data_IF_670682228276
#
_entry.id   IF_670682228276
#
_cell.length_a   1.000
_cell.length_b   1.000
_cell.length_c   1.000
_cell.angle_alpha   90.00
_cell.angle_beta   90.00
_cell.angle_gamma   90.00
#
_symmetry.space_group_name_H-M   'P 1'
#
loop_
_entity.id
_entity.type
_entity.pdbx_description
1 polymer ?
#
# COMPACT_ATOMS: atom_id res chain seq x y z
N UNK A 1 20.41 -30.37 45.78
CA UNK A 1 19.01 -30.10 45.66
C UNK A 1 18.87 -29.14 44.69
N UNK A 2 18.06 -29.00 43.31
CA UNK A 2 18.66 -28.26 42.16
C UNK A 2 17.13 -27.64 41.84
N UNK A 3 17.12 -25.91 42.56
CA UNK A 3 16.26 -25.34 42.47
C UNK A 3 15.48 -25.14 40.63
N UNK A 4 14.59 -25.40 40.43
CA UNK A 4 14.37 -25.18 39.35
C UNK A 4 13.78 -24.13 39.10
N UNK A 5 14.04 -23.45 38.06
CA UNK A 5 14.09 -22.15 37.29
C UNK A 5 12.68 -22.07 36.89
N UNK A 6 11.80 -20.98 37.74
CA UNK A 6 10.75 -20.81 37.44
C UNK A 6 10.43 -20.19 35.89
N UNK A 7 10.26 -21.09 34.79
CA UNK A 7 10.14 -20.45 33.59
C UNK A 7 9.29 -19.62 33.52
N UNK A 8 9.78 -18.30 33.76
CA UNK A 8 8.44 -17.00 33.51
C UNK A 8 8.11 -16.98 32.00
N UNK A 9 6.91 -16.84 31.57
CA UNK A 9 6.16 -16.60 30.52
C UNK A 9 6.71 -15.12 30.08
N UNK A 10 6.43 -14.86 28.92
CA UNK A 10 6.73 -14.40 27.66
C UNK A 10 6.48 -12.80 28.67
N UNK A 11 7.75 -12.34 28.20
CA UNK A 11 7.49 -10.47 29.44
C UNK A 11 6.66 -9.91 28.76
N UNK A 12 5.83 -9.04 29.76
CA UNK A 12 4.84 -8.01 29.39
C UNK A 12 5.68 -6.91 28.39
N UNK A 13 4.92 -6.85 27.41
CA UNK A 13 4.93 -5.55 26.77
C UNK A 13 4.71 -4.05 27.43
N UNK A 14 5.85 -3.45 27.17
CA UNK A 14 5.70 -1.71 28.01
C UNK A 14 4.49 -1.29 27.58
N UNK A 15 4.32 -0.32 28.98
CA UNK A 15 2.98 0.15 28.17
C UNK A 15 2.77 1.87 28.69
N UNK A 16 2.38 2.43 28.15
CA UNK A 16 2.91 4.17 28.54
C UNK A 16 1.38 4.60 28.56
N UNK A 17 0.99 5.68 29.82
CA UNK A 17 -0.13 6.37 29.72
C UNK A 17 -0.60 7.21 28.19
N UNK A 18 -1.65 7.81 27.95
CA UNK A 18 -1.85 8.71 26.71
C UNK A 18 -1.21 10.00 27.65
N UNK A 19 -1.39 11.25 26.73
CA UNK A 19 -0.79 12.71 27.38
C UNK A 19 -1.75 13.14 28.33
N UNK A 20 -2.14 13.70 29.20
CA UNK A 20 -2.89 14.80 30.09
C UNK A 20 -4.22 15.41 29.47
N UNK A 21 -4.02 15.47 28.32
CA UNK A 21 -5.20 16.00 27.61
C UNK A 21 -5.79 15.12 26.81
N UNK A 22 -5.40 14.36 27.25
CA UNK A 22 -6.30 13.03 25.78
C UNK A 22 -7.61 12.63 26.33
N UNK A 23 -8.83 12.25 25.25
CA UNK A 23 -10.11 11.97 26.36
C UNK A 23 -9.79 10.50 26.65
N UNK A 24 -8.88 9.65 26.39
CA UNK A 24 -9.34 8.32 26.73
C UNK A 24 -7.71 8.18 27.85
N UNK A 25 -7.06 9.02 28.30
CA UNK A 25 -6.07 9.06 29.63
C UNK A 25 -6.49 7.94 30.63
N UNK A 26 -8.09 7.92 30.82
CA UNK A 26 -8.05 7.08 32.43
C UNK A 26 -8.76 5.75 31.75
N UNK A 27 -9.08 5.81 30.58
CA UNK A 27 -9.75 4.46 30.27
C UNK A 27 -8.67 3.42 29.16
N UNK A 28 -7.95 4.07 28.56
CA UNK A 28 -6.84 3.46 27.53
C UNK A 28 -5.22 3.27 28.27
N UNK A 29 -4.40 2.30 27.73
CA UNK A 29 -3.05 2.43 27.33
C UNK A 29 -2.39 2.33 26.44
N UNK A 30 -1.61 3.27 25.77
CA UNK A 30 -0.36 2.97 24.75
C UNK A 30 0.60 1.43 25.27
N UNK A 31 0.24 0.82 24.14
CA UNK A 31 1.20 -0.80 24.16
C UNK A 31 2.21 -0.25 23.49
N UNK A 32 3.79 -0.40 23.63
CA UNK A 32 4.54 -0.92 22.72
C UNK A 32 4.65 -2.19 22.45
N UNK A 33 5.06 -2.54 21.12
CA UNK A 33 5.07 -3.82 20.18
C UNK A 33 6.13 -4.07 20.55
N UNK A 34 6.47 -5.28 20.89
CA UNK A 34 7.99 -6.09 21.32
C UNK A 34 8.68 -6.48 20.58
N UNK A 35 8.05 -6.65 19.12
CA UNK A 35 8.37 -6.81 17.91
C UNK A 35 8.28 -5.77 16.53
N UNK A 36 8.79 -5.48 15.85
CA UNK A 36 8.88 -4.78 14.67
C UNK A 36 7.53 -5.02 13.57
N UNK A 37 6.26 -3.81 13.37
CA UNK A 37 5.37 -4.37 12.85
C UNK A 37 5.53 -3.10 11.41
N UNK A 38 5.37 -3.51 10.16
CA UNK A 38 5.26 -2.41 9.33
C UNK A 38 3.63 -2.37 9.20
N UNK A 39 2.75 -1.26 9.23
CA UNK A 39 2.25 -0.93 8.77
C UNK A 39 1.82 -1.47 7.41
N UNK A 40 0.64 -1.79 6.78
CA UNK A 40 -0.06 -1.93 5.29
C UNK A 40 -0.77 -0.48 5.66
N UNK A 41 -0.65 0.19 4.91
CA UNK A 41 -1.14 1.46 4.19
C UNK A 41 -2.16 1.03 3.01
N UNK A 42 -3.70 1.44 4.09
CA UNK A 42 -4.36 0.96 2.80
C UNK A 42 -5.39 2.48 2.60
N UNK A 43 -5.22 2.24 0.99
CA UNK A 43 -5.95 3.64 -0.03
C UNK A 43 -4.98 3.94 -0.96
N UNK A 44 -5.43 5.31 -1.81
CA UNK A 44 -4.85 5.12 -2.89
C UNK A 44 -2.97 5.39 -3.05
N UNK A 45 -2.21 5.23 -4.24
CA UNK A 45 -1.10 5.03 -3.66
C UNK A 45 -0.63 6.91 -3.04
N UNK A 46 0.67 6.46 -3.35
CA UNK A 46 1.39 8.00 -2.72
C UNK A 46 1.49 8.71 -4.14
N UNK A 47 1.24 10.11 -4.24
CA UNK A 47 1.56 10.50 -5.31
C UNK A 47 2.85 10.82 -6.25
N UNK A 48 2.92 10.79 -7.31
CA UNK A 48 4.23 11.15 -7.87
C UNK A 48 4.84 12.31 -7.42
N UNK A 49 6.02 12.90 -7.41
CA UNK A 49 6.86 14.45 -7.14
C UNK A 49 6.66 15.29 -8.65
N UNK A 50 6.73 14.40 -9.51
CA UNK A 50 7.48 15.17 -10.95
C UNK A 50 6.31 15.65 -11.52
N UNK A 51 5.10 15.51 -11.53
CA UNK A 51 4.40 15.92 -12.13
C UNK A 51 3.57 17.09 -11.10
N UNK A 52 3.09 18.61 -11.75
CA UNK A 52 2.50 19.78 -10.97
C UNK A 52 1.24 19.42 -10.63
N UNK A 53 0.31 18.58 -11.15
CA UNK A 53 -1.07 18.30 -11.00
C UNK A 53 -1.32 17.43 -9.33
N UNK A 54 -0.18 16.78 -9.66
CA UNK A 54 0.33 15.69 -7.90
C UNK A 54 1.07 15.98 -6.99
N UNK A 55 1.36 17.99 -7.24
CA UNK A 55 2.25 18.19 -6.17
C UNK A 55 1.96 18.33 -4.87
N UNK A 56 0.84 19.01 -4.31
CA UNK A 56 -0.02 19.52 -3.47
C UNK A 56 -0.39 17.90 -2.90
N UNK A 57 -1.11 16.92 -3.36
CA UNK A 57 -1.53 15.77 -2.78
C UNK A 57 -0.24 15.10 -2.43
N UNK A 58 1.51 14.89 -3.11
CA UNK A 58 2.64 14.69 -2.61
C UNK A 58 2.76 15.18 -1.53
N UNK A 59 2.57 16.25 -1.60
CA UNK A 59 3.04 17.16 -0.57
C UNK A 59 2.16 16.57 0.70
N UNK A 60 0.99 16.79 0.77
CA UNK A 60 0.45 16.35 1.80
C UNK A 60 0.33 14.92 1.86
N UNK A 61 0.56 13.86 1.61
CA UNK A 61 0.63 12.29 1.93
C UNK A 61 2.17 12.66 2.91
N UNK A 62 3.09 13.16 1.97
CA UNK A 62 4.24 13.16 3.19
C UNK A 62 4.39 13.72 4.10
N UNK A 63 3.70 15.05 4.55
CA UNK A 63 3.90 15.34 6.03
C UNK A 63 2.92 14.46 6.85
N UNK A 64 2.10 14.13 6.20
CA UNK A 64 0.43 13.12 7.48
C UNK A 64 1.82 12.18 7.50
N UNK A 65 2.64 11.36 6.85
CA UNK A 65 3.24 10.07 7.04
C UNK A 65 4.36 9.89 7.91
N UNK A 66 5.12 11.47 7.59
CA UNK A 66 6.45 11.67 8.14
C UNK A 66 7.04 12.72 8.92
N UNK A 67 5.85 13.41 9.01
CA UNK A 67 6.01 14.82 10.14
C UNK A 67 5.16 14.22 11.44
N UNK A 68 5.35 14.55 12.67
CA UNK A 68 4.69 14.28 13.28
C UNK A 68 3.91 15.12 13.28
N UNK A 69 2.72 14.51 13.86
CA UNK A 69 1.51 15.71 14.26
C UNK A 69 0.75 15.41 15.33
N UNK A 70 -0.47 15.71 15.30
CA UNK A 70 -1.36 16.06 16.37
C UNK A 70 -2.83 17.06 15.67
N UNK A 71 -2.41 17.68 14.97
CA UNK A 71 -3.32 18.61 14.69
C UNK A 71 -3.02 19.23 13.21
N UNK A 72 -4.36 19.20 11.85
CA UNK A 72 -3.78 19.65 10.89
C UNK A 72 -2.68 21.00 10.29
N UNK A 73 -2.58 21.65 11.39
CA UNK A 73 -1.78 22.93 11.35
C UNK A 73 -0.26 22.54 12.21
N UNK A 74 -0.74 21.40 12.65
CA UNK A 74 0.94 21.46 12.82
C UNK A 74 1.79 20.78 11.26
N UNK A 75 0.84 20.30 10.23
CA UNK A 75 1.22 19.94 8.54
C UNK A 75 1.39 20.91 8.26
N UNK A 76 0.38 21.61 8.44
CA UNK A 76 0.36 22.83 7.34
C UNK A 76 -1.40 24.36 8.03
N UNK A 77 -0.38 25.33 7.43
CA UNK A 77 -1.26 26.43 8.22
C UNK A 77 -2.10 26.84 6.72
N UNK A 78 -3.13 27.48 7.54
CA UNK A 78 -4.05 28.03 6.75
C UNK A 78 -3.90 28.41 5.33
N UNK A 79 -2.90 29.77 5.34
CA UNK A 79 -2.52 30.57 4.05
C UNK A 79 -1.39 29.76 3.72
N UNK A 80 -1.19 28.57 3.56
CA UNK A 80 0.23 27.91 3.24
C UNK A 80 -0.56 27.19 1.84
N UNK A 81 0.56 27.10 1.06
CA UNK A 81 0.40 25.62 -0.05
C UNK A 81 0.79 24.13 0.74
N UNK A 82 0.46 23.22 0.55
CA UNK A 82 1.40 22.20 0.84
C UNK A 82 2.65 21.63 0.52
N UNK A 83 3.18 21.94 -0.69
CA UNK A 83 4.48 22.10 -1.23
C UNK A 83 5.17 23.20 -0.57
N UNK A 84 4.49 24.17 0.34
CA UNK A 84 5.46 25.08 0.74
C UNK A 84 5.35 24.65 2.38
N UNK A 85 4.37 23.89 2.91
CA UNK A 85 4.53 23.55 4.15
C UNK A 85 5.55 22.06 4.11
N UNK A 86 5.29 21.65 3.53
CA UNK A 86 6.66 20.44 3.29
C UNK A 86 7.74 20.93 3.00
N UNK A 87 8.66 21.77 2.16
CA UNK A 87 9.49 22.72 2.24
C UNK A 87 10.01 23.66 3.73
N UNK A 88 9.07 24.07 4.41
CA UNK A 88 9.73 24.55 5.62
C UNK A 88 9.70 23.37 6.77
N UNK A 89 9.57 22.04 6.60
CA UNK A 89 8.91 21.23 7.23
C UNK A 89 10.21 20.29 7.18
N UNK A 90 11.12 19.94 6.12
CA UNK A 90 11.79 18.59 5.48
C UNK A 90 12.61 18.38 6.95
N UNK A 91 13.22 19.46 7.84
CA UNK A 91 14.21 18.72 8.55
C UNK A 91 13.68 18.53 9.78
N UNK A 92 12.04 18.17 9.83
CA UNK A 92 11.53 17.38 10.82
C UNK A 92 11.23 16.12 10.25
N UNK A 93 11.50 15.51 9.09
CA UNK A 93 11.94 14.64 8.84
C UNK A 93 13.46 13.77 8.92
N UNK A 94 13.16 12.14 9.04
CA UNK A 94 14.34 11.78 9.79
C UNK A 94 14.86 11.25 8.05
N UNK A 95 16.74 11.88 8.39
CA UNK A 95 17.43 10.82 6.90
C UNK A 95 16.98 9.30 6.29
N UNK A 96 16.36 8.52 7.37
CA UNK A 96 15.96 7.20 6.96
C UNK A 96 14.55 7.50 6.63
N UNK A 97 13.37 8.04 6.84
CA UNK A 97 12.28 8.78 6.02
C UNK A 97 12.67 9.50 5.20
N UNK A 98 13.81 9.65 4.62
CA UNK A 98 13.92 10.28 3.06
C UNK A 98 14.32 9.09 2.29
N UNK A 99 15.13 8.36 2.66
CA UNK A 99 15.56 6.84 1.40
C UNK A 99 14.30 6.10 1.08
N UNK A 100 12.90 6.56 2.10
CA UNK A 100 11.89 5.72 2.03
C UNK A 100 10.92 6.50 0.93
N UNK A 101 11.33 8.09 0.86
CA UNK A 101 10.53 9.07 0.44
C UNK A 101 10.85 8.83 -1.34
N UNK A 102 12.54 8.62 -1.23
CA UNK A 102 13.09 8.46 -2.53
C UNK A 102 12.44 6.93 -3.00
N UNK A 103 12.22 6.35 -2.39
CA UNK A 103 12.39 5.24 -3.26
C UNK A 103 10.77 5.17 -3.56
N UNK A 104 9.63 5.50 -3.26
CA UNK A 104 8.87 5.56 -3.43
C UNK A 104 8.33 6.54 -4.89
N UNK A 105 9.36 7.48 -5.17
CA UNK A 105 9.50 7.85 -6.37
C UNK A 105 10.00 7.26 -7.20
N UNK A 106 11.12 5.92 -6.63
CA UNK A 106 11.96 5.37 -7.79
C UNK A 106 10.69 3.94 -8.16
N UNK A 107 9.99 3.52 -7.19
CA UNK A 107 9.05 2.86 -7.84
C UNK A 107 7.83 3.22 -8.65
N UNK A 108 8.14 4.63 -8.81
CA UNK A 108 6.84 5.13 -9.31
C UNK A 108 7.58 4.84 -11.29
N UNK A 109 8.93 5.88 -11.09
CA UNK A 109 9.80 5.82 -12.17
C UNK A 109 9.57 3.82 -12.80
N UNK A 110 10.34 3.15 -12.36
CA UNK A 110 10.22 1.46 -12.26
C UNK A 110 9.05 1.56 -12.98
N UNK A 111 7.62 2.00 -12.31
CA UNK A 111 6.54 1.19 -12.85
C UNK A 111 6.54 1.28 -14.30
N UNK A 112 6.48 3.03 -14.48
CA UNK A 112 6.43 3.67 -15.73
C UNK A 112 6.78 3.04 -16.56
N UNK A 113 8.41 3.04 -16.65
CA UNK A 113 9.45 2.03 -17.55
C UNK A 113 9.41 0.97 -18.15
N UNK A 114 8.23 -0.14 -16.97
CA UNK A 114 7.86 -1.22 -16.98
C UNK A 114 7.19 -1.34 -18.17
N UNK A 115 5.95 -0.89 -17.51
CA UNK A 115 4.70 -0.70 -18.07
C UNK A 115 4.91 0.27 -20.29
N UNK A 116 5.93 0.91 -20.25
CA UNK A 116 6.27 1.53 -21.79
C UNK A 116 6.87 0.65 -22.55
N UNK A 117 7.40 -0.23 -21.75
CA UNK A 117 8.68 -1.63 -22.06
C UNK A 117 7.03 -2.16 -22.71
N UNK A 118 6.25 -2.36 -22.11
CA UNK A 118 5.36 -3.79 -22.12
C UNK A 118 4.53 -3.23 -23.29
N UNK A 119 4.02 -1.53 -23.38
CA UNK A 119 3.38 -1.59 -24.70
C UNK A 119 4.22 -1.48 -25.97
N UNK A 120 5.99 -1.57 -26.11
CA UNK A 120 6.32 -1.64 -27.36
C UNK A 120 6.79 -2.76 -27.70
N UNK A 121 6.28 -4.03 -26.71
CA UNK A 121 6.52 -5.36 -27.00
C UNK A 121 4.93 -5.89 -27.82
N UNK A 122 3.95 -5.19 -27.00
CA UNK A 122 3.06 -5.74 -27.62
C UNK A 122 2.79 -5.05 -29.17
N UNK A 123 2.64 -3.73 -29.30
CA UNK A 123 3.18 -3.20 -30.78
C UNK A 123 3.84 -3.60 -31.65
N UNK A 124 4.98 -4.01 -31.09
CA UNK A 124 5.57 -4.75 -32.22
C UNK A 124 4.99 -6.04 -32.17
N UNK A 125 4.13 -6.90 -31.58
CA UNK A 125 3.50 -7.91 -32.40
C UNK A 125 1.99 -7.81 -32.47
N UNK A 126 1.85 -7.46 -32.70
CA UNK A 126 0.84 -6.73 -33.34
C UNK A 126 0.73 -6.29 -35.00
N UNK A 127 2.11 -5.62 -35.36
CA UNK A 127 2.77 -5.66 -36.74
C UNK A 127 2.70 -7.05 -37.45
N UNK A 128 3.34 -8.75 -36.68
CA UNK A 128 3.37 -9.81 -37.29
C UNK A 128 1.88 -10.25 -37.57
N UNK A 129 0.89 -9.82 -37.80
CA UNK A 129 -0.68 -9.83 -37.54
C UNK A 129 -1.21 -11.25 -36.73
N UNK A 130 -0.15 -11.58 -35.60
CA UNK A 130 -0.72 -12.27 -34.29
C UNK A 130 -1.75 -11.40 -33.53
N UNK A 131 -2.92 -11.47 -33.60
CA UNK A 131 -4.03 -10.26 -32.45
C UNK A 131 -3.37 -11.08 -31.30
N UNK A 132 -3.19 -10.40 -30.44
CA UNK A 132 -2.74 -10.15 -28.74
C UNK A 132 -4.08 -10.07 -28.09
N UNK A 133 -3.88 -11.53 -27.24
CA UNK A 133 -5.28 -11.71 -26.38
C UNK A 133 -5.51 -10.06 -25.69
N UNK A 134 -6.58 -9.36 -25.53
CA UNK A 134 -6.87 -8.16 -24.45
C UNK A 134 -6.25 -8.34 -23.32
N UNK A 135 -6.53 -9.91 -22.70
CA UNK A 135 -5.79 -10.11 -21.36
C UNK A 135 -4.81 -9.42 -21.06
N UNK A 136 -3.48 -9.77 -22.39
CA UNK A 136 -1.87 -9.27 -22.14
C UNK A 136 -1.77 -7.94 -22.18
N UNK A 137 -2.46 -6.98 -22.94
CA UNK A 137 -2.72 -5.44 -22.33
C UNK A 137 -2.66 -5.15 -20.73
N UNK A 138 -1.51 -4.25 -20.95
CA UNK A 138 -1.74 -3.85 -18.99
C UNK A 138 -3.43 -3.17 -18.85
N UNK A 139 -3.79 -4.56 -17.94
CA UNK A 139 -5.11 -4.19 -17.31
C UNK A 139 -4.64 -3.77 -15.93
N UNK A 140 -3.60 -3.10 -16.11
CA UNK A 140 -4.27 -1.69 -14.88
C UNK A 140 -5.47 -1.14 -14.92
N UNK A 141 -6.39 -1.55 -15.27
CA UNK A 141 -7.91 -1.18 -14.66
C UNK A 141 -6.93 0.40 -14.20
N UNK A 142 -7.66 1.53 -14.85
CA UNK A 142 -7.77 2.51 -13.93
C UNK A 142 -8.18 2.67 -12.32
N UNK A 143 -8.47 1.41 -11.83
CA UNK A 143 -8.32 1.41 -10.48
C UNK A 143 -7.29 2.58 -9.74
N UNK A 144 -6.30 2.76 -10.23
CA UNK A 144 -4.98 3.61 -9.96
C UNK A 144 -4.99 5.07 -10.76
N UNK A 145 -5.81 5.04 -11.27
CA UNK A 145 -6.11 6.47 -12.14
C UNK A 145 -5.96 7.41 -10.78
N UNK A 146 -5.56 8.60 -10.76
CA UNK A 146 -5.54 9.65 -9.64
C UNK A 146 -6.81 9.83 -9.96
N UNK A 147 -7.86 9.50 -9.84
CA UNK A 147 -9.29 9.84 -9.16
C UNK A 147 -9.06 11.15 -7.87
N UNK A 148 -9.32 11.93 -7.76
CA UNK A 148 -9.68 13.25 -7.13
C UNK A 148 -10.59 11.87 -6.29
N UNK A 149 -9.78 11.23 -5.29
CA UNK A 149 -10.32 10.73 -4.01
C UNK A 149 -11.03 11.83 -3.04
N UNK A 150 -10.80 12.98 -3.34
CA UNK A 150 -11.57 14.05 -2.66
C UNK A 150 -12.67 14.19 -2.64
N UNK A 151 -13.60 13.62 -3.73
CA UNK A 151 -14.68 14.03 -4.57
C UNK A 151 -15.34 12.92 -2.98
N UNK A 152 -15.79 13.32 -2.06
CA UNK A 152 -16.85 12.77 -0.96
C UNK A 152 -17.91 12.14 -1.14
N UNK A 153 -18.07 11.80 -2.31
CA UNK A 153 -19.19 10.66 -3.40
C UNK A 153 -18.69 9.88 -3.77
N UNK A 154 -17.45 9.52 -4.02
CA UNK A 154 -16.28 8.34 -4.15
C UNK A 154 -16.20 7.45 -3.40
N UNK A 155 -15.89 7.90 -2.31
CA UNK A 155 -15.40 7.70 -0.59
C UNK A 155 -16.58 7.26 -0.09
N UNK A 156 -18.05 7.81 -0.27
CA UNK A 156 -19.46 7.54 0.39
C UNK A 156 -20.03 6.49 -0.51
N UNK A 157 -19.19 6.05 -2.05
CA UNK A 157 -19.57 4.90 -2.47
C UNK A 157 -19.00 3.52 -2.25
N UNK A 158 -17.44 3.65 -1.83
CA UNK A 158 -16.71 2.79 -1.57
C UNK A 158 -17.40 2.28 -0.34
N UNK A 159 -17.88 3.21 0.62
CA UNK A 159 -18.08 2.96 1.83
C UNK A 159 -19.53 2.05 1.88
N UNK A 160 -20.56 2.41 0.99
CA UNK A 160 -21.51 1.90 0.39
C UNK A 160 -21.73 0.43 -0.27
N UNK A 161 -20.06 0.16 -0.76
CA UNK A 161 -19.96 -1.28 -1.22
C UNK A 161 -20.10 -2.32 -0.57
N UNK A 162 -19.66 -1.73 0.82
CA UNK A 162 -19.05 -3.13 2.21
C UNK A 162 -20.38 -3.30 3.05
N UNK A 163 -21.15 -3.89 2.35
CA UNK A 163 -21.86 -4.37 3.25
C UNK A 163 -22.24 -6.47 2.86
N UNK A 164 -22.23 -7.41 4.38
CA UNK A 164 -21.68 -8.41 4.39
C UNK A 164 -21.99 -9.32 3.20
N UNK A 165 -23.43 -8.72 2.78
CA UNK A 165 -23.77 -10.29 1.67
C UNK A 165 -22.73 -10.45 0.31
N UNK A 166 -21.89 -9.13 -0.24
CA UNK A 166 -21.57 -8.70 -0.80
C UNK A 166 -19.92 -9.45 -1.20
N UNK A 167 -19.35 -9.30 -0.03
CA UNK A 167 -17.92 -9.96 0.54
C UNK A 167 -17.53 -11.08 0.77
N UNK A 168 -19.01 -11.87 0.71
CA UNK A 168 -18.85 -13.67 1.06
C UNK A 168 -19.01 -13.80 -0.79
N UNK A 169 -20.02 -13.32 -1.60
CA UNK A 169 -19.90 -13.51 -3.11
C UNK A 169 -18.35 -13.22 -3.92
N UNK A 170 -18.08 -12.38 -3.42
CA UNK A 170 -16.55 -11.78 -4.19
C UNK A 170 -15.33 -12.57 -3.35
N UNK A 171 -15.55 -12.93 -2.23
CA UNK A 171 -14.44 -14.31 -1.70
C UNK A 171 -14.86 -15.15 -2.37
N UNK A 172 -16.09 -16.03 -2.82
CA UNK A 172 -16.78 -16.60 -3.15
C UNK A 172 -15.79 -17.24 -4.74
N UNK A 173 -15.87 -15.75 -5.60
CA UNK A 173 -15.47 -15.94 -6.93
C UNK A 173 -14.17 -16.37 -7.16
N UNK A 174 -13.09 -15.16 -5.88
CA UNK A 174 -11.56 -14.96 -5.64
C UNK A 174 -11.29 -16.64 -5.55
N UNK A 175 -11.81 -17.08 -4.80
CA UNK A 175 -11.15 -18.36 -4.38
C UNK A 175 -11.67 -19.54 -5.70
N UNK A 176 -12.41 -19.44 -6.27
CA UNK A 176 -12.97 -20.19 -7.66
C UNK A 176 -11.91 -19.65 -8.78
N UNK A 177 -11.58 -18.63 -8.97
CA UNK A 177 -10.76 -18.04 -9.64
C UNK A 177 -9.20 -18.72 -9.50
N UNK A 178 -8.77 -18.49 -8.20
CA UNK A 178 -7.33 -19.07 -7.71
C UNK A 178 -7.35 -20.31 -7.67
N UNK A 179 -8.13 -21.19 -7.38
CA UNK A 179 -8.10 -22.45 -7.82
C UNK A 179 -8.00 -22.92 -9.42
N UNK A 180 -8.80 -22.20 -9.57
CA UNK A 180 -8.84 -22.67 -11.35
C UNK A 180 -7.78 -22.61 -12.25
N UNK A 181 -6.84 -21.11 -12.03
CA UNK A 181 -5.27 -20.73 -11.99
C UNK A 181 -4.69 -22.43 -11.37
N UNK A 182 -4.58 -22.79 -9.95
CA UNK A 182 -3.81 -23.24 -9.18
C UNK A 182 -4.15 -25.01 -10.93
N UNK A 183 -5.14 -25.37 -10.91
CA UNK A 183 -5.26 -26.48 -11.59
C UNK A 183 -5.02 -26.25 -13.19
N UNK A 184 -4.94 -25.37 -13.47
CA UNK A 184 -3.95 -24.93 -15.08
C UNK A 184 -2.71 -25.19 -14.78
N UNK A 185 -2.03 -24.43 -13.87
CA UNK A 185 -0.34 -24.70 -13.55
C UNK A 185 -0.30 -26.11 -13.68
N UNK A 186 -0.88 -26.94 -12.42
CA UNK A 186 -0.65 -28.19 -12.28
C UNK A 186 -0.83 -29.11 -13.44
N UNK A 187 -1.67 -29.08 -14.15
CA UNK A 187 -1.72 -29.60 -15.58
C UNK A 187 -0.98 -29.35 -16.50
N UNK A 188 -0.63 -28.40 -16.66
CA UNK A 188 0.51 -27.87 -17.80
C UNK A 188 1.98 -28.48 -17.04
N UNK A 189 2.12 -28.21 -15.68
CA UNK A 189 3.87 -29.42 -15.13
C UNK A 189 3.79 -30.54 -15.50
N UNK A 190 2.44 -31.14 -15.53
CA UNK A 190 2.44 -32.37 -15.62
C UNK A 190 2.66 -32.90 -16.84
N UNK A 191 2.21 -31.97 -18.07
CA UNK A 191 1.93 -31.94 -19.50
C UNK A 191 3.62 -31.73 -19.68
N UNK A 192 4.27 -30.73 -19.34
CA UNK A 192 5.74 -30.85 -19.70
C UNK A 192 6.68 -31.84 -19.10
N UNK A 193 6.25 -33.11 -18.25
CA UNK A 193 6.46 -34.38 -17.88
C UNK A 193 8.15 -33.70 -16.63
N UNK A 194 8.30 -32.60 -16.32
CA UNK A 194 9.57 -32.05 -15.89
C UNK A 194 10.04 -32.92 -14.54
N UNK A 195 8.63 -33.26 -14.05
CA UNK A 195 9.16 -34.04 -13.07
C UNK A 195 8.74 -35.98 -12.96
N UNK A 196 8.66 -36.60 -14.05
CA UNK A 196 8.55 -38.09 -14.51
C UNK A 196 9.88 -39.09 -14.18
N UNK A 197 10.89 -38.31 -14.08
CA UNK A 197 12.34 -38.91 -13.37
C UNK A 197 12.87 -39.05 -12.35
N UNK A 198 12.17 -38.31 -11.13
CA UNK A 198 12.20 -38.49 -9.96
C UNK A 198 11.78 -39.97 -9.48
N UNK A 199 12.17 -41.12 -9.55
CA UNK A 199 12.10 -42.24 -8.96
C UNK A 199 13.23 -43.04 -9.02
#
# INVERSE_FOLDING_TARGET
>A
MKDKIKEKGRPHNQRYPFHKQHPQITTHLLMEYSEYHVPILYGPQIPRRDRDDTRERYSRALLTLFVPWRTVTDLCDINQTWDDALKSRQNRISIRSWKIIENIQLLHECKKDRDEHLLQVIAEAQTDNDAIDPILLPVNQDIDGEHDADDSEDLLELLGNIDEYTTAATNATKKSTEDKYIEETIEAVKNVGRFSHIN
#
